data_IF_151088484369
#
_entry.id   IF_151088484369
#
_cell.length_a   1.000
_cell.length_b   1.000
_cell.length_c   1.000
_cell.angle_alpha   90.00
_cell.angle_beta   90.00
_cell.angle_gamma   90.00
#
_symmetry.space_group_name_H-M   'P 1'
#
loop_
_entity.id
_entity.type
_entity.pdbx_description
1 polymer ?
#
# COMPACT_ATOMS: atom_id res chain seq x y z
N UNK A 1 9.94 -5.70 -5.12
CA UNK A 1 9.41 -5.69 -4.45
C UNK A 1 7.92 -6.19 -5.11
N UNK A 2 7.40 -6.99 -3.89
CA UNK A 2 6.40 -8.11 -3.99
C UNK A 2 4.92 -7.05 -4.71
N UNK A 3 5.53 -5.77 -3.61
CA UNK A 3 3.95 -4.30 -3.63
C UNK A 3 3.98 -3.68 -4.75
N UNK A 4 5.13 -3.92 -5.80
CA UNK A 4 5.17 -3.01 -6.70
C UNK A 4 4.32 -3.82 -8.06
N UNK A 5 4.64 -5.14 -7.91
CA UNK A 5 4.40 -6.28 -8.68
C UNK A 5 2.91 -6.31 -8.73
N UNK A 6 2.27 -6.54 -7.45
CA UNK A 6 0.87 -6.42 -7.21
C UNK A 6 0.12 -5.47 -7.31
N UNK A 7 0.50 -4.11 -7.24
CA UNK A 7 0.11 -2.93 -7.92
C UNK A 7 -0.51 -2.72 -9.13
N UNK A 8 1.20 -3.44 -9.53
CA UNK A 8 1.21 -3.33 -11.32
C UNK A 8 -0.44 -4.59 -11.69
N UNK A 9 -0.12 -5.44 -11.28
CA UNK A 9 -1.54 -6.89 -11.49
C UNK A 9 -2.54 -6.15 -11.63
N UNK A 10 -3.22 -5.15 -10.38
CA UNK A 10 -4.20 -4.57 -10.42
C UNK A 10 -4.58 -2.85 -11.32
N UNK A 11 -3.59 -2.74 -12.00
CA UNK A 11 -3.60 -1.91 -13.24
C UNK A 11 -3.35 -0.48 -12.19
N UNK A 12 -2.65 -0.22 -11.15
CA UNK A 12 -2.37 0.57 -10.39
C UNK A 12 -1.36 1.63 -10.76
N UNK A 13 -1.46 2.52 -11.91
CA UNK A 13 -0.33 3.15 -12.18
C UNK A 13 0.10 4.04 -10.83
N UNK A 14 1.10 3.42 -9.93
CA UNK A 14 1.27 4.41 -9.11
C UNK A 14 3.23 4.46 -9.24
N UNK A 15 3.66 5.85 -9.51
CA UNK A 15 5.04 6.64 -9.22
C UNK A 15 5.84 5.67 -8.36
N UNK A 16 6.79 5.62 -8.48
CA UNK A 16 8.33 5.00 -7.67
C UNK A 16 8.25 5.88 -6.54
N UNK A 17 8.01 6.78 -6.02
CA UNK A 17 8.40 7.48 -5.18
C UNK A 17 6.96 7.38 -4.39
N UNK A 18 5.90 6.98 -4.82
CA UNK A 18 4.28 6.52 -4.07
C UNK A 18 4.59 5.47 -3.84
N UNK A 19 5.00 4.06 -4.24
CA UNK A 19 5.53 3.05 -3.68
C UNK A 19 6.57 2.74 -2.87
N UNK A 20 7.72 3.68 -2.88
CA UNK A 20 8.80 3.68 -1.81
C UNK A 20 8.12 4.67 -0.26
N UNK A 21 7.10 5.66 -0.29
CA UNK A 21 6.21 6.32 0.41
C UNK A 21 5.68 4.78 1.52
N UNK A 22 4.55 4.01 0.56
CA UNK A 22 4.24 3.77 0.46
C UNK A 22 4.80 2.34 1.64
N UNK A 23 5.67 1.76 1.08
CA UNK A 23 6.71 0.62 1.73
C UNK A 23 7.65 1.41 3.15
N UNK A 24 8.07 2.62 2.81
CA UNK A 24 8.09 3.20 4.71
C UNK A 24 7.28 3.84 5.27
N UNK A 25 5.98 4.27 4.94
CA UNK A 25 4.63 4.14 6.28
C UNK A 25 4.13 2.36 6.42
N UNK A 26 4.15 1.33 5.69
CA UNK A 26 4.50 0.50 5.95
C UNK A 26 5.06 -0.21 7.29
N UNK A 27 6.31 -0.07 6.73
CA UNK A 27 7.36 -0.74 7.87
C UNK A 27 7.41 0.38 9.11
N UNK A 28 7.13 1.78 9.59
CA UNK A 28 6.74 2.36 10.36
C UNK A 28 5.74 1.68 11.04
N UNK A 29 4.50 1.43 10.37
CA UNK A 29 3.29 0.88 11.10
C UNK A 29 3.69 -0.62 11.64
N UNK A 30 4.46 -1.13 11.82
CA UNK A 30 4.47 -2.17 11.75
C UNK A 30 4.79 -1.93 13.33
N UNK A 31 5.15 -1.69 13.94
CA UNK A 31 5.07 -1.52 15.38
C UNK A 31 3.38 -1.11 16.38
N UNK A 32 2.99 -2.42 16.27
CA UNK A 32 1.68 -2.70 16.90
C UNK A 32 0.50 -1.86 16.74
N UNK A 33 -0.61 -2.69 15.97
CA UNK A 33 -2.25 -2.45 15.78
C UNK A 33 -2.41 -1.52 14.89
N UNK A 34 -1.53 -0.44 14.12
CA UNK A 34 -1.98 0.51 13.28
C UNK A 34 -2.46 0.44 11.97
N UNK A 35 -3.69 0.77 11.84
CA UNK A 35 -4.48 0.46 10.83
C UNK A 35 -3.21 1.62 9.95
N UNK A 36 -3.30 0.96 8.66
CA UNK A 36 -2.73 1.85 7.55
C UNK A 36 -3.90 2.35 6.42
N UNK A 37 -4.18 3.46 6.35
CA UNK A 37 -4.83 3.98 5.27
C UNK A 37 -3.73 5.19 3.94
N UNK A 38 -3.56 4.39 3.26
CA UNK A 38 -2.50 5.45 2.53
C UNK A 38 -3.20 5.33 0.80
N UNK A 39 -3.15 5.82 0.42
CA UNK A 39 -3.71 6.88 -1.18
C UNK A 39 -2.40 6.51 -2.01
N UNK A 40 -2.56 5.49 -3.18
CA UNK A 40 -2.25 5.37 -4.19
C UNK A 40 -3.23 5.09 -5.46
N UNK A 41 -2.56 6.14 -6.19
CA UNK A 41 -2.85 6.15 -7.41
C UNK A 41 -4.30 6.46 -7.67
N UNK A 42 -5.20 5.89 -8.44
CA UNK A 42 -6.47 6.20 -7.88
C UNK A 42 -7.16 5.41 -6.50
N UNK A 43 -6.67 4.52 -5.97
CA UNK A 43 -7.32 3.18 -4.96
C UNK A 43 -6.38 3.61 -3.53
N UNK A 44 -6.96 3.02 -2.74
CA UNK A 44 -6.50 3.06 -1.39
C UNK A 44 -5.87 1.60 -1.25
N UNK A 45 -4.83 1.68 -0.05
CA UNK A 45 -4.20 0.65 0.37
C UNK A 45 -4.21 0.78 1.59
N UNK A 46 -5.35 -0.66 2.37
CA UNK A 46 -5.56 -0.49 3.61
C UNK A 46 -4.54 -1.79 4.32
N UNK A 47 -4.21 -1.76 5.64
CA UNK A 47 -3.90 -2.43 6.16
C UNK A 47 -5.00 -3.16 7.56
N UNK A 48 -5.01 -4.50 7.23
CA UNK A 48 -6.06 -5.20 8.59
C UNK A 48 -5.35 -6.07 9.39
N UNK A 49 -4.75 -5.66 9.92
CA UNK A 49 -4.33 -6.93 10.92
C UNK A 49 -2.67 -7.25 10.23
N UNK A 50 -2.22 -8.06 9.80
CA UNK A 50 -1.25 -8.89 8.78
C UNK A 50 -1.64 -8.64 7.27
N UNK A 51 -2.88 -8.63 6.94
CA UNK A 51 -3.10 -8.54 5.70
C UNK A 51 -2.52 -7.21 5.13
N UNK A 52 -2.74 -6.84 3.28
CA UNK A 52 -2.54 -5.45 3.02
C UNK A 52 -3.69 -5.85 1.90
N UNK A 53 -4.88 -5.27 1.60
CA UNK A 53 -6.12 -5.12 0.99
C UNK A 53 -5.93 -3.13 0.02
N UNK A 54 -6.00 -3.38 -0.58
CA UNK A 54 -6.66 -2.58 -2.29
C UNK A 54 -7.59 -2.51 -2.88
N UNK A 55 -8.57 -1.42 -2.21
CA UNK A 55 -9.97 -0.65 -2.48
C UNK A 55 -9.71 0.57 -3.95
N UNK A 56 -10.58 0.28 -4.16
CA UNK A 56 -10.64 0.97 -5.49
C UNK A 56 -12.00 1.83 -5.82
N UNK A 57 -12.52 2.73 -5.96
CA UNK A 57 -13.87 3.18 -5.90
C UNK A 57 -14.59 3.29 -7.77
#
# INVERSE_FOLDING_TARGET
>A
NVLRLWLGNRGVQSSTRQLDALVAQIDVCRTRGHSIDIKVGRGFVRRIGDLIDWYNF
#
